data_IF_400023592734
#
_entry.id   IF_400023592734
#
_cell.length_a   1.000
_cell.length_b   1.000
_cell.length_c   1.000
_cell.angle_alpha   90.00
_cell.angle_beta   90.00
_cell.angle_gamma   90.00
#
_symmetry.space_group_name_H-M   'P 1'
#
loop_
_entity.id
_entity.type
_entity.pdbx_description
1 polymer ?
#
# COMPACT_ATOMS: atom_id res chain seq x y z
N UNK A 1 -16.13 4.81 -2.80
CA UNK A 1 -15.40 3.80 -3.96
C UNK A 1 -16.59 2.81 -4.07
N UNK A 2 -16.34 2.52 -4.94
CA UNK A 2 -17.37 1.57 -5.43
C UNK A 2 -17.34 0.29 -5.30
N UNK A 3 -17.99 -0.32 -4.71
CA UNK A 3 -18.43 -1.84 -3.86
C UNK A 3 -17.65 -2.65 -5.43
N UNK A 4 -16.72 -3.19 -4.68
CA UNK A 4 -15.91 -4.45 -5.70
C UNK A 4 -16.44 -5.58 -5.56
N UNK A 5 -16.77 -6.61 -6.40
CA UNK A 5 -17.78 -7.59 -6.51
C UNK A 5 -16.94 -8.64 -7.23
N UNK A 6 -16.44 -8.28 -8.10
CA UNK A 6 -15.10 -9.14 -8.72
C UNK A 6 -13.68 -8.67 -9.24
N UNK A 7 -13.26 -9.58 -9.70
CA UNK A 7 -11.64 -9.67 -9.71
C UNK A 7 -11.27 -9.25 -11.04
N UNK A 8 -12.32 -8.99 -11.93
CA UNK A 8 -11.91 -6.97 -12.72
C UNK A 8 -12.31 -6.17 -12.39
N UNK A 9 -13.09 -5.91 -11.34
CA UNK A 9 -13.29 -4.77 -10.70
C UNK A 9 -12.23 -4.23 -9.59
N UNK A 10 -11.79 -5.28 -9.04
CA UNK A 10 -10.61 -4.97 -8.42
C UNK A 10 -9.18 -5.05 -9.40
N UNK A 11 -9.13 -5.48 -10.52
CA UNK A 11 -8.08 -5.49 -10.88
C UNK A 11 -7.91 -3.89 -11.61
N UNK A 12 -9.29 -3.38 -11.79
CA UNK A 12 -9.41 -2.08 -12.41
C UNK A 12 -8.90 -1.13 -11.40
N UNK A 13 -9.07 -0.97 -10.02
CA UNK A 13 -8.68 -0.27 -9.31
C UNK A 13 -7.59 -0.38 -8.70
N UNK A 14 -6.67 -1.58 -8.74
CA UNK A 14 -5.23 -1.44 -8.87
C UNK A 14 -4.55 -0.61 -10.00
N UNK A 15 -4.76 -0.72 -11.20
CA UNK A 15 -4.45 -0.01 -11.84
C UNK A 15 -4.68 1.33 -12.34
N UNK A 16 -5.65 1.38 -11.53
CA UNK A 16 -6.27 3.05 -11.33
C UNK A 16 -5.03 3.84 -10.18
N UNK A 17 -5.03 2.62 -9.23
CA UNK A 17 -4.61 3.03 -8.50
C UNK A 17 -2.58 3.52 -8.70
N UNK A 18 -2.33 2.34 -9.13
CA UNK A 18 -1.06 2.12 -9.91
C UNK A 18 -0.73 3.48 -10.76
N UNK A 19 -1.83 3.91 -11.21
CA UNK A 19 -1.53 5.37 -12.13
C UNK A 19 -1.38 6.67 -11.96
N UNK A 20 -2.29 6.90 -10.14
CA UNK A 20 -2.49 7.66 -9.52
C UNK A 20 -1.43 7.75 -8.95
N UNK A 21 -0.71 6.98 -8.41
CA UNK A 21 0.08 6.67 -7.56
C UNK A 21 2.01 7.21 -8.19
N UNK A 22 1.68 6.72 -9.94
CA UNK A 22 2.41 6.94 -10.78
C UNK A 22 2.87 8.14 -10.70
N UNK A 23 1.51 9.14 -10.88
CA UNK A 23 1.08 10.66 -11.64
C UNK A 23 1.91 11.14 -10.32
N UNK A 24 1.31 11.10 -9.00
CA UNK A 24 2.02 11.54 -7.77
C UNK A 24 3.60 11.83 -7.62
N UNK A 25 3.96 10.48 -7.94
CA UNK A 25 5.44 10.36 -7.71
C UNK A 25 6.45 11.64 -8.91
N UNK A 26 5.80 11.16 -9.97
CA UNK A 26 6.29 11.55 -10.91
C UNK A 26 5.79 13.14 -11.07
N UNK A 27 5.20 13.85 -10.87
CA UNK A 27 4.58 14.78 -10.90
C UNK A 27 5.64 16.13 -10.02
N UNK A 28 6.26 15.40 -8.44
CA UNK A 28 7.30 16.08 -7.40
C UNK A 28 8.70 16.73 -7.88
N UNK A 29 8.72 17.71 -8.28
CA UNK A 29 9.91 18.25 -8.33
C UNK A 29 11.04 17.41 -7.45
N UNK A 30 12.26 17.78 -7.65
CA UNK A 30 13.34 17.36 -7.15
C UNK A 30 13.73 18.25 -5.51
N UNK A 31 13.16 19.36 -5.45
CA UNK A 31 13.25 20.25 -4.20
C UNK A 31 11.93 19.31 -3.33
N UNK A 32 10.72 19.21 -4.26
CA UNK A 32 9.66 18.74 -3.36
C UNK A 32 9.86 17.63 -2.87
N UNK A 33 10.56 16.50 -3.33
CA UNK A 33 10.63 15.25 -3.07
C UNK A 33 11.53 15.11 -1.57
N UNK A 34 12.15 16.26 -1.68
CA UNK A 34 12.99 16.19 -0.23
C UNK A 34 12.44 17.60 0.67
N UNK A 35 11.32 17.93 0.63
CA UNK A 35 10.42 18.67 1.02
C UNK A 35 9.85 18.19 2.50
N UNK A 36 10.21 18.95 3.92
CA UNK A 36 9.65 18.10 4.78
C UNK A 36 8.39 18.86 5.09
N UNK A 37 7.06 17.35 4.99
CA UNK A 37 5.91 17.76 5.27
C UNK A 37 5.87 17.97 6.86
N UNK A 38 3.76 18.53 7.41
CA UNK A 38 3.72 18.63 8.61
C UNK A 38 3.15 17.21 8.90
N UNK A 39 3.15 16.21 8.22
CA UNK A 39 2.89 14.69 9.27
C UNK A 39 4.41 14.03 9.41
N UNK A 40 4.21 14.30 10.98
CA UNK A 40 5.45 13.55 10.99
C UNK A 40 7.11 13.95 10.94
N UNK A 41 7.03 14.85 10.28
CA UNK A 41 8.32 15.62 10.05
C UNK A 41 8.59 14.67 9.01
N UNK A 42 8.42 14.14 8.21
CA UNK A 42 8.78 13.53 6.87
C UNK A 42 8.58 14.21 5.90
N UNK A 43 9.56 13.73 4.71
CA UNK A 43 9.97 14.28 3.58
C UNK A 43 8.62 13.41 2.48
N UNK A 44 8.03 14.40 1.48
CA UNK A 44 7.80 14.14 0.62
C UNK A 44 8.11 12.57 -0.22
N UNK A 45 9.46 11.86 -0.30
CA UNK A 45 9.79 10.68 -0.54
C UNK A 45 9.62 9.80 0.56
N UNK A 46 9.81 10.02 2.04
CA UNK A 46 9.30 9.64 3.15
C UNK A 46 7.75 8.86 2.83
N UNK A 47 7.21 9.86 2.54
CA UNK A 47 5.79 9.68 2.21
C UNK A 47 5.60 8.81 1.68
N UNK A 48 5.67 9.11 0.07
CA UNK A 48 6.01 8.34 -0.85
C UNK A 48 6.15 6.49 -0.59
N UNK A 49 7.15 6.36 -0.07
CA UNK A 49 7.81 5.62 0.07
C UNK A 49 6.92 4.72 1.28
N UNK A 50 6.41 5.00 2.24
CA UNK A 50 5.21 4.70 3.33
C UNK A 50 4.18 4.31 2.56
N UNK A 51 3.24 5.20 1.59
CA UNK A 51 2.35 4.66 1.09
C UNK A 51 2.72 2.94 -0.28
N UNK A 52 3.68 3.29 -0.69
CA UNK A 52 4.20 1.97 -0.89
C UNK A 52 4.55 0.78 -0.70
N UNK A 53 4.51 1.53 1.15
CA UNK A 53 4.71 -0.07 1.97
C UNK A 53 3.46 -0.51 2.43
N UNK A 54 2.48 0.43 2.41
CA UNK A 54 0.94 0.35 3.27
C UNK A 54 0.23 -0.42 1.95
N UNK A 55 0.59 -0.62 0.50
CA UNK A 55 0.11 -1.55 -0.57
C UNK A 55 0.53 -2.74 -0.32
N UNK A 56 1.43 -3.14 0.32
CA UNK A 56 2.04 -4.76 0.72
C UNK A 56 1.07 -5.28 1.98
N UNK A 57 0.29 -4.24 2.90
CA UNK A 57 -0.87 -4.77 2.81
C UNK A 57 -2.03 -5.29 2.74
N UNK A 58 -2.48 -5.35 0.84
CA UNK A 58 -3.48 -5.79 0.28
C UNK A 58 -3.84 -7.05 0.55
N UNK A 59 -2.21 -7.56 -0.22
CA UNK A 59 -2.16 -9.54 -0.06
C UNK A 59 -2.31 -10.10 0.97
N UNK A 60 -1.97 -9.25 2.31
CA UNK A 60 -2.02 -9.52 3.79
C UNK A 60 -3.38 -10.00 4.41
N UNK A 61 -4.40 -8.72 3.68
CA UNK A 61 -5.55 -8.70 4.03
C UNK A 61 -6.37 -9.84 3.16
N UNK A 62 -5.81 -9.75 2.05
CA UNK A 62 -6.78 -10.98 1.11
C UNK A 62 -6.48 -12.47 1.57
N UNK A 63 -5.16 -12.71 2.15
CA UNK A 63 -5.16 -14.05 2.88
C UNK A 63 -5.71 -14.40 4.37
N UNK A 64 -5.75 -13.13 5.23
CA UNK A 64 -6.23 -13.51 6.66
C UNK A 64 -7.59 -13.65 6.20
N UNK A 65 -8.48 -12.45 5.33
CA UNK A 65 -9.90 -13.00 5.24
C UNK A 65 -10.17 -14.43 4.53
N UNK A 66 -9.67 -14.87 3.56
CA UNK A 66 -9.45 -16.28 3.39
C UNK A 66 -9.01 -17.42 4.93
N UNK A 67 -8.73 -16.83 5.66
CA UNK A 67 -8.49 -17.42 7.20
C UNK A 67 -9.09 -17.94 7.81
N UNK A 68 -10.00 -17.05 7.99
CA UNK A 68 -11.56 -16.46 8.15
C UNK A 68 -10.59 -15.83 9.57
N UNK A 69 -9.51 -15.05 9.88
CA UNK A 69 -8.69 -14.84 10.88
C UNK A 69 -9.15 -13.04 10.70
N UNK A 70 -9.61 -13.02 12.38
CA UNK A 70 -9.90 -11.30 12.52
C UNK A 70 -8.32 -10.38 11.99
N UNK A 71 -9.08 -9.09 11.22
CA UNK A 71 -7.34 -8.28 11.01
C UNK A 71 -7.47 -7.05 12.29
N UNK A 72 -7.78 -7.80 13.04
CA UNK A 72 -7.24 -6.64 14.08
C UNK A 72 -6.24 -7.05 15.17
N UNK A 73 -4.37 -6.78 15.10
CA UNK A 73 -3.81 -7.45 16.09
C UNK A 73 -4.31 -6.66 17.40
N UNK A 74 -3.96 -7.28 18.41
CA UNK A 74 -4.41 -6.54 19.92
C UNK A 74 -3.81 -5.16 20.26
N UNK A 75 -4.30 -4.17 20.68
CA UNK A 75 -3.87 -2.72 20.59
C UNK A 75 -2.58 -2.66 21.32
N UNK A 76 -2.17 -3.49 21.84
CA UNK A 76 -0.57 -2.78 22.00
C UNK A 76 0.19 -2.99 21.41
N UNK A 77 0.06 -4.52 20.42
CA UNK A 77 0.81 -4.61 19.27
C UNK A 77 0.49 -4.04 18.25
N UNK A 78 -1.05 -3.09 17.97
CA UNK A 78 -0.65 -2.06 16.94
C UNK A 78 0.03 -0.81 17.19
N UNK A 79 0.07 -0.71 18.30
CA UNK A 79 1.26 0.61 19.01
C UNK A 79 2.42 0.81 18.77
N UNK A 80 2.53 -0.65 18.60
CA UNK A 80 4.11 -1.24 18.53
C UNK A 80 4.48 -1.03 17.22
N UNK A 81 3.39 -1.99 16.19
CA UNK A 81 3.90 -1.97 14.97
C UNK A 81 3.90 -0.56 14.39
N UNK A 82 2.72 0.65 15.01
CA UNK A 82 2.91 1.89 14.43
C UNK A 82 4.13 2.67 14.69
N UNK A 83 4.79 2.52 15.61
CA UNK A 83 5.95 3.32 16.42
C UNK A 83 7.11 2.37 15.25
N UNK A 84 7.30 1.17 15.08
CA UNK A 84 8.17 0.17 14.25
C UNK A 84 7.58 1.07 12.88
N UNK A 85 6.68 1.36 12.63
CA UNK A 85 6.60 1.04 11.28
C UNK A 85 7.06 2.63 10.99
N UNK A 86 7.13 3.72 11.73
CA UNK A 86 7.66 4.81 11.56
C UNK A 86 8.68 4.93 11.38
N UNK A 87 10.03 4.49 12.21
CA UNK A 87 11.59 4.26 12.11
C UNK A 87 11.29 3.36 10.93
N UNK A 88 11.19 2.35 10.85
CA UNK A 88 10.92 1.49 9.53
C UNK A 88 11.06 2.19 8.24
N UNK A 89 10.05 3.27 8.07
CA UNK A 89 10.27 4.01 6.96
C UNK A 89 11.16 5.27 7.07
N UNK A 90 11.55 5.69 8.19
CA UNK A 90 12.95 6.79 8.19
C UNK A 90 14.23 5.61 7.68
N UNK A 91 14.69 4.85 8.10
CA UNK A 91 15.95 3.82 7.33
C UNK A 91 15.43 3.59 6.06
N UNK A 92 14.37 2.69 5.59
CA UNK A 92 14.42 2.04 4.74
C UNK A 92 14.27 3.43 3.14
N UNK A 93 13.38 4.23 3.27
CA UNK A 93 13.05 5.31 2.51
C UNK A 93 14.63 6.06 1.98
N UNK A 94 15.70 5.97 3.47
CA UNK A 94 17.09 6.45 2.36
C UNK A 94 17.22 6.55 1.37
N UNK A 95 17.80 7.26 0.45
CA UNK A 95 18.35 7.35 -0.74
C UNK A 95 17.31 6.74 -1.81
N UNK A 96 15.76 6.28 -1.13
CA UNK A 96 14.51 6.46 -2.12
C UNK A 96 14.48 7.11 -3.11
N UNK A 97 14.86 6.86 -4.67
CA UNK A 97 14.22 7.99 -5.97
C UNK A 97 13.15 7.54 -6.02
N UNK A 98 12.79 8.47 -6.90
CA UNK A 98 10.89 8.10 -7.85
C UNK A 98 10.96 7.08 -8.05
N UNK A 99 12.24 6.53 -9.11
CA UNK A 99 11.96 5.07 -9.73
C UNK A 99 11.66 3.77 -8.93
N UNK A 100 13.00 3.80 -7.54
CA UNK A 100 12.76 2.90 -6.86
C UNK A 100 11.21 2.75 -5.68
N UNK A 101 10.78 3.91 -5.54
CA UNK A 101 9.46 3.92 -4.70
C UNK A 101 8.39 3.55 -5.89
N UNK A 102 8.04 3.62 -6.82
CA UNK A 102 7.10 3.14 -8.07
C UNK A 102 7.47 1.75 -8.52
N UNK A 103 8.91 1.18 -8.49
CA UNK A 103 9.04 -0.31 -8.77
C UNK A 103 9.03 -0.96 -7.31
N UNK A 104 8.82 -0.27 -6.44
CA UNK A 104 8.50 -1.43 -5.10
C UNK A 104 6.98 -1.15 -4.94
N UNK A 105 5.67 -0.49 -5.26
CA UNK A 105 4.47 -0.15 -5.01
C UNK A 105 4.16 -0.82 -6.44
N UNK A 106 4.79 -1.13 -7.56
CA UNK A 106 4.49 -2.26 -8.67
C UNK A 106 4.15 -3.57 -8.14
N UNK A 107 5.50 -4.28 -7.27
CA UNK A 107 5.58 -5.10 -6.95
C UNK A 107 4.54 -5.78 -6.05
N UNK A 108 3.97 -4.51 -5.36
CA UNK A 108 3.02 -4.86 -3.98
C UNK A 108 1.95 -4.94 -4.85
N UNK A 109 1.77 -4.11 -5.70
CA UNK A 109 0.18 -4.06 -6.32
C UNK A 109 0.30 -5.71 -6.95
N UNK A 110 1.65 -6.21 -8.14
CA UNK A 110 1.40 -7.50 -8.80
C UNK A 110 0.96 -8.32 -7.49
N UNK A 111 1.59 -8.60 -6.36
CA UNK A 111 1.21 -9.41 -5.23
C UNK A 111 -0.33 -9.42 -4.95
N UNK A 112 -0.90 -8.36 -5.06
CA UNK A 112 -2.39 -8.26 -4.09
C UNK A 112 -3.14 -8.67 -5.39
N UNK A 113 -2.20 -8.74 -6.66
CA UNK A 113 -3.52 -9.16 -8.12
C UNK A 113 -3.12 -10.56 -8.03
N UNK A 114 -1.90 -10.83 -7.56
CA UNK A 114 -2.12 -12.54 -7.57
C UNK A 114 -2.58 -13.20 -6.67
N UNK A 115 -2.48 -12.38 -5.53
CA UNK A 115 -3.95 -13.02 -4.35
C UNK A 115 -5.39 -12.80 -4.60
N UNK A 116 -5.34 -11.76 -5.32
CA UNK A 116 -7.02 -11.40 -5.53
C UNK A 116 -7.43 -12.89 -6.66
N UNK A 117 -6.42 -13.31 -7.99
CA UNK A 117 -6.55 -14.14 -8.73
C UNK A 117 -6.73 -15.56 -7.95
N UNK A 118 -6.29 -15.44 -6.63
CA UNK A 118 -6.86 -16.96 -5.88
C UNK A 118 -7.96 -16.86 -5.12
N UNK A 119 -9.44 -15.84 -5.41
CA UNK A 119 -10.43 -15.48 -4.77
C UNK A 119 -11.45 -16.21 -5.65
N UNK A 120 -12.18 -17.38 -5.32
CA UNK A 120 -13.52 -18.09 -6.68
C UNK A 120 -14.28 -16.82 -6.29
N UNK A 121 -14.93 -17.29 -7.84
CA UNK A 121 -16.26 -15.99 -8.08
C UNK A 121 -17.13 -15.82 -7.11
N UNK A 122 -17.66 -17.19 -6.46
CA UNK A 122 -18.93 -17.28 -5.40
C UNK A 122 -18.39 -16.59 -4.04
N UNK A 123 -16.93 -16.41 -3.57
CA UNK A 123 -16.20 -15.47 -2.77
C UNK A 123 -16.67 -13.91 -2.40
N UNK A 124 -16.95 -13.47 -4.08
CA UNK A 124 -17.30 -12.09 -4.04
C UNK A 124 -18.32 -11.82 -3.45
N UNK A 125 -18.48 -10.58 -2.84
CA UNK A 125 -19.92 -9.73 -2.80
C UNK A 125 -20.62 -10.30 -1.17
N UNK A 126 -19.23 -11.23 -0.23
CA UNK A 126 -19.95 -11.52 0.94
C UNK A 126 -19.84 -10.95 2.27
N UNK A 127 -19.30 -9.35 1.63
CA UNK A 127 -18.90 -8.20 2.72
C UNK A 127 -17.59 -8.83 3.86
N UNK A 128 -16.74 -9.75 3.28
CA UNK A 128 -15.61 -9.48 4.08
C UNK A 128 -15.85 -11.32 4.19
#
# INVERSE_FOLDING_TARGET
>A
MAEITNAEEAHAELDQAREEFRELVLGLSGEEWNHTSNNAAWTNSQLCWHVAFTASGGTLRVTRLRQNKDMKPPAPLMAVLNVLSLWLVRIRSRGATPDSVLAFFDERLAATRGAIETVAEDEWGNGG
#
